data_IF_013124952039
#
_entry.id   IF_013124952039
#
_cell.length_a   1.000
_cell.length_b   1.000
_cell.length_c   1.000
_cell.angle_alpha   90.00
_cell.angle_beta   90.00
_cell.angle_gamma   90.00
#
_symmetry.space_group_name_H-M   'P 1'
#
loop_
_entity.id
_entity.type
_entity.pdbx_description
1 polymer ?
#
# COMPACT_ATOMS: atom_id res chain seq x y z
N UNK A 1 12.13 18.45 -9.48
CA UNK A 1 11.99 18.77 -7.98
C UNK A 1 13.74 18.17 -7.72
N UNK A 2 14.40 17.15 -8.28
CA UNK A 2 15.36 17.17 -7.76
C UNK A 2 16.61 17.82 -8.12
N UNK A 3 16.30 17.95 -9.49
CA UNK A 3 17.23 18.50 -11.09
C UNK A 3 17.20 20.24 -10.96
N UNK A 4 15.94 20.88 -9.95
CA UNK A 4 15.74 22.24 -9.54
C UNK A 4 16.91 22.26 -8.19
N UNK A 5 17.00 22.06 -7.45
CA UNK A 5 17.33 21.90 -6.11
C UNK A 5 18.99 21.74 -6.09
N UNK A 6 19.53 20.92 -7.61
CA UNK A 6 20.85 20.74 -7.88
C UNK A 6 21.46 21.53 -8.99
N UNK A 7 20.74 22.51 -9.41
CA UNK A 7 20.62 23.78 -10.02
C UNK A 7 20.95 24.92 -9.04
N UNK A 8 20.74 25.26 -7.98
CA UNK A 8 20.59 26.60 -7.16
C UNK A 8 21.82 26.14 -6.06
N UNK A 9 22.22 24.55 -5.59
CA UNK A 9 23.37 24.52 -4.30
C UNK A 9 23.57 23.41 -4.97
N UNK A 10 24.95 23.51 -5.07
CA UNK A 10 26.44 22.20 -5.36
C UNK A 10 25.71 20.69 -4.53
N UNK A 11 25.52 19.63 -5.45
CA UNK A 11 25.20 18.46 -4.84
C UNK A 11 25.41 17.99 -3.77
N UNK A 12 26.56 18.61 -3.09
CA UNK A 12 27.41 17.86 -1.68
C UNK A 12 26.49 18.60 -0.85
N UNK A 13 25.71 19.10 -1.03
CA UNK A 13 25.07 21.00 -0.33
C UNK A 13 23.64 19.82 0.01
N UNK A 14 22.85 19.18 -1.15
CA UNK A 14 21.75 18.72 -1.24
C UNK A 14 21.53 17.27 -0.93
N UNK A 15 22.81 16.34 -1.50
CA UNK A 15 22.39 15.16 -1.40
C UNK A 15 22.12 14.74 0.36
N UNK A 16 21.08 13.52 0.20
CA UNK A 16 20.33 13.34 1.57
C UNK A 16 20.15 14.37 2.56
N UNK A 17 19.57 15.73 1.80
CA UNK A 17 18.95 16.74 2.84
C UNK A 17 17.70 17.47 2.47
N UNK A 18 17.04 17.63 3.04
CA UNK A 18 15.24 18.01 2.51
C UNK A 18 15.25 19.06 1.79
N UNK A 19 14.24 19.25 0.99
CA UNK A 19 14.23 20.78 -0.08
C UNK A 19 13.71 22.26 0.54
N UNK A 20 13.44 21.86 1.92
CA UNK A 20 13.85 23.12 2.75
C UNK A 20 14.99 23.86 2.98
N UNK A 21 16.15 23.05 2.61
CA UNK A 21 17.19 23.51 2.44
C UNK A 21 17.69 24.59 1.65
N UNK A 22 17.23 24.61 0.44
CA UNK A 22 16.68 24.95 -0.95
C UNK A 22 15.32 26.14 -1.00
N UNK A 23 14.64 25.79 -0.17
CA UNK A 23 13.66 26.46 -0.75
C UNK A 23 14.40 27.96 0.95
N UNK A 24 14.99 27.71 1.61
CA UNK A 24 15.68 28.55 2.52
C UNK A 24 16.31 29.59 2.16
N UNK A 25 17.01 29.05 0.93
CA UNK A 25 18.19 30.21 0.06
C UNK A 25 17.92 30.63 -0.88
N UNK A 26 15.94 30.18 -1.49
CA UNK A 26 15.74 31.57 -2.33
C UNK A 26 14.86 32.01 -1.77
N UNK A 27 13.96 31.76 -0.91
CA UNK A 27 12.88 32.33 -0.51
C UNK A 27 13.03 33.66 0.60
N UNK A 28 12.59 34.42 0.59
CA UNK A 28 12.69 35.56 1.49
C UNK A 28 11.70 35.01 2.89
N UNK A 29 11.79 34.95 3.81
CA UNK A 29 11.52 34.51 5.36
C UNK A 29 9.95 34.15 5.67
N UNK A 30 9.35 34.94 4.60
CA UNK A 30 7.66 34.97 5.08
C UNK A 30 7.22 34.11 3.91
N UNK A 31 7.92 33.80 2.57
CA UNK A 31 7.54 33.02 1.70
C UNK A 31 7.80 31.37 2.37
N UNK A 32 9.08 31.50 2.94
CA UNK A 32 9.32 30.23 3.34
C UNK A 32 8.61 29.70 4.49
N UNK A 33 8.41 30.80 5.21
CA UNK A 33 7.14 29.84 6.06
C UNK A 33 6.13 29.42 5.50
N UNK A 34 5.07 30.24 4.58
CA UNK A 34 4.60 29.80 3.84
C UNK A 34 4.55 28.67 2.95
N UNK A 35 5.84 28.21 2.13
CA UNK A 35 6.24 27.58 1.49
C UNK A 35 6.42 26.23 2.31
N UNK A 36 6.82 26.28 3.57
CA UNK A 36 6.78 24.94 4.66
C UNK A 36 5.43 24.30 5.14
N UNK A 37 4.72 25.66 5.55
CA UNK A 37 3.48 25.72 6.00
C UNK A 37 2.39 24.66 5.28
N UNK A 38 1.86 25.50 3.85
CA UNK A 38 1.36 25.29 3.07
C UNK A 38 1.97 23.91 1.85
N UNK A 39 2.97 24.03 1.74
CA UNK A 39 3.63 22.61 1.29
C UNK A 39 3.83 21.31 2.19
N UNK A 40 4.52 21.72 2.91
CA UNK A 40 4.88 20.07 3.92
C UNK A 40 3.87 19.40 5.03
N UNK A 41 3.55 20.88 5.59
CA UNK A 41 2.97 20.75 6.73
C UNK A 41 1.19 19.97 6.18
N UNK A 42 0.97 20.78 5.37
CA UNK A 42 -0.68 20.37 4.98
C UNK A 42 -0.61 18.84 3.92
N UNK A 43 0.78 18.96 2.98
CA UNK A 43 1.00 17.89 2.15
C UNK A 43 1.18 16.48 3.21
N UNK A 44 1.47 16.58 4.30
CA UNK A 44 1.42 15.17 5.17
C UNK A 44 0.38 15.16 6.08
N UNK A 45 -0.49 15.97 6.49
CA UNK A 45 -1.85 16.12 7.10
C UNK A 45 -2.62 15.27 6.04
N UNK A 46 -2.75 15.61 4.70
CA UNK A 46 -3.93 15.15 3.77
C UNK A 46 -3.42 14.00 3.55
N UNK A 47 -2.09 13.37 3.76
CA UNK A 47 -1.53 12.08 3.38
C UNK A 47 -1.83 11.40 4.23
N UNK A 48 -2.02 11.75 5.48
CA UNK A 48 -1.91 11.03 6.86
C UNK A 48 -3.57 10.66 7.03
N UNK A 49 -4.30 11.91 6.52
CA UNK A 49 -6.39 11.82 6.52
C UNK A 49 -6.52 10.59 5.32
N UNK A 50 -5.91 10.62 4.15
CA UNK A 50 -6.08 9.74 2.87
C UNK A 50 -5.77 8.40 3.36
N UNK A 51 -4.70 8.54 3.80
CA UNK A 51 -3.91 7.02 4.36
C UNK A 51 -4.84 6.04 4.83
N UNK A 52 -4.92 6.69 6.20
CA UNK A 52 -5.72 5.99 7.04
C UNK A 52 -7.13 6.04 6.81
N UNK A 53 -7.85 6.78 6.02
CA UNK A 53 -9.07 6.41 5.29
C UNK A 53 -9.00 5.49 4.29
N UNK A 54 -8.09 5.37 3.34
CA UNK A 54 -7.96 4.01 2.57
C UNK A 54 -7.87 2.69 3.20
N UNK A 55 -6.65 2.85 4.11
CA UNK A 55 -6.63 1.15 5.06
C UNK A 55 -7.58 0.54 6.00
N UNK A 56 -7.93 1.19 6.56
CA UNK A 56 -9.15 1.23 7.55
C UNK A 56 -10.79 0.20 7.06
N UNK A 57 -10.73 0.27 5.69
CA UNK A 57 -11.72 -0.40 5.36
C UNK A 57 -11.59 -2.06 5.02
N UNK A 58 -9.89 -2.40 3.95
CA UNK A 58 -9.50 -3.41 3.81
C UNK A 58 -9.23 -4.52 4.93
N UNK A 59 -8.99 -3.50 6.18
CA UNK A 59 -8.36 -4.01 7.66
C UNK A 59 -9.47 -4.41 8.27
N UNK A 60 -10.34 -4.02 8.32
CA UNK A 60 -11.67 -4.30 8.69
C UNK A 60 -12.35 -5.70 8.30
N UNK A 61 -12.65 -5.71 6.67
CA UNK A 61 -12.29 -6.82 6.05
C UNK A 61 -12.07 -7.95 6.16
N UNK A 62 -10.38 -7.65 6.29
CA UNK A 62 -9.51 -9.30 6.83
C UNK A 62 -9.91 -9.36 8.12
N UNK A 63 -10.30 -8.62 9.04
CA UNK A 63 -11.16 -8.86 10.28
C UNK A 63 -12.08 -9.55 10.08
N UNK A 64 -13.36 -9.27 9.38
CA UNK A 64 -14.22 -9.95 9.61
C UNK A 64 -14.17 -11.33 8.24
N UNK A 65 -13.23 -11.31 7.97
CA UNK A 65 -12.54 -12.52 7.23
C UNK A 65 -12.61 -13.78 7.71
N UNK A 66 -12.15 -13.26 8.93
CA UNK A 66 -11.20 -14.15 10.31
C UNK A 66 -9.90 -14.19 10.42
N UNK A 67 -9.03 -13.47 9.59
CA UNK A 67 -7.87 -13.75 9.22
C UNK A 67 -6.88 -12.71 11.25
N UNK A 68 -7.89 -11.53 11.30
CA UNK A 68 -7.57 -11.57 12.62
C UNK A 68 -8.38 -11.83 14.06
N UNK A 69 -8.17 -11.99 14.75
CA UNK A 69 -9.12 -11.77 16.15
C UNK A 69 -10.38 -11.39 16.27
N UNK A 70 -11.49 -11.91 16.63
CA UNK A 70 -12.47 -10.97 16.67
C UNK A 70 -12.53 -9.62 17.64
N UNK A 71 -11.63 -9.55 18.76
CA UNK A 71 -11.43 -8.06 19.20
C UNK A 71 -11.75 -6.83 17.92
N UNK A 72 -11.11 -7.29 16.67
CA UNK A 72 -10.81 -6.08 15.89
C UNK A 72 -11.59 -5.86 14.83
N UNK A 73 -12.79 -6.66 15.17
CA UNK A 73 -14.29 -6.49 14.36
C UNK A 73 -15.18 -5.06 15.74
N UNK A 74 -14.79 -5.00 16.73
CA UNK A 74 -15.49 -4.29 16.45
C UNK A 74 -15.20 -2.80 16.75
N UNK A 75 -17.06 -2.22 16.21
CA UNK A 75 -16.57 -0.73 15.72
C UNK A 75 -17.54 0.08 16.71
N UNK A 76 -17.59 1.36 16.52
CA UNK A 76 -18.59 2.11 16.76
C UNK A 76 -19.55 2.23 16.69
N UNK A 77 -21.00 3.04 17.32
CA UNK A 77 -22.07 2.75 16.69
C UNK A 77 -22.82 3.44 15.33
N UNK A 78 -21.61 4.29 14.94
CA UNK A 78 -21.29 4.68 13.86
C UNK A 78 -20.65 3.73 12.19
N UNK A 79 -20.60 2.17 13.05
CA UNK A 79 -19.56 1.51 12.01
C UNK A 79 -18.23 1.77 11.94
N UNK A 80 -17.52 3.15 13.02
CA UNK A 80 -16.00 3.31 12.78
C UNK A 80 -15.40 2.41 13.35
N UNK A 81 -14.44 1.18 12.72
CA UNK A 81 -13.35 0.36 13.45
C UNK A 81 -12.38 1.02 14.22
N UNK A 82 -12.72 1.24 15.21
CA UNK A 82 -12.09 2.12 15.98
C UNK A 82 -10.91 1.48 16.56
N UNK A 83 -10.75 0.05 16.60
CA UNK A 83 -9.60 -0.79 17.16
C UNK A 83 -8.65 -0.57 16.12
N UNK A 84 -8.93 -1.01 14.62
CA UNK A 84 -8.19 -1.43 13.61
C UNK A 84 -7.30 -0.13 13.82
N UNK A 85 -8.22 1.13 14.13
CA UNK A 85 -7.34 2.25 13.88
C UNK A 85 -6.36 2.64 15.45
N UNK A 86 -6.58 2.07 16.79
CA UNK A 86 -6.01 2.36 17.54
C UNK A 86 -4.74 1.41 17.38
N UNK A 87 -4.64 0.60 16.60
CA UNK A 87 -3.72 -0.11 16.12
C UNK A 87 -2.69 0.26 15.59
N UNK A 88 -3.24 0.77 14.29
CA UNK A 88 -2.14 1.07 13.31
C UNK A 88 -1.74 2.23 14.08
N UNK A 89 -2.15 3.11 14.73
CA UNK A 89 -1.65 4.71 16.02
C UNK A 89 -0.46 3.89 16.31
N UNK A 90 -0.59 2.91 17.19
CA UNK A 90 0.45 2.37 18.39
C UNK A 90 1.54 1.72 17.16
N UNK A 91 1.64 0.88 16.41
CA UNK A 91 2.00 0.33 15.28
C UNK A 91 3.48 1.50 14.96
N UNK A 92 2.59 2.75 14.76
CA UNK A 92 3.25 3.93 13.92
C UNK A 92 4.06 4.54 14.96
N UNK A 93 3.62 4.38 16.22
CA UNK A 93 4.93 5.24 17.42
C UNK A 93 5.80 4.33 17.54
N UNK A 94 5.82 3.02 17.66
CA UNK A 94 6.43 2.09 18.14
C UNK A 94 8.26 2.40 17.39
N UNK A 95 8.21 2.84 15.97
CA UNK A 95 9.69 2.79 15.36
C UNK A 95 10.26 4.45 15.93
N UNK A 96 9.31 5.48 16.04
CA UNK A 96 9.69 6.71 16.59
C UNK A 96 10.16 6.76 17.83
N UNK A 97 9.31 5.72 18.70
CA UNK A 97 10.00 5.53 20.62
C UNK A 97 11.54 4.89 20.58
N UNK A 98 11.91 3.78 19.40
CA UNK A 98 12.69 2.60 19.35
C UNK A 98 13.77 3.87 18.29
N UNK A 99 13.60 5.31 17.65
CA UNK A 99 14.49 5.88 17.43
C UNK A 99 15.25 5.23 16.07
N UNK A 100 14.21 4.76 15.28
CA UNK A 100 14.86 4.28 13.91
C UNK A 100 14.97 5.82 12.90
N UNK A 101 15.79 5.67 12.24
CA UNK A 101 15.85 6.40 11.34
C UNK A 101 14.74 6.37 10.28
N UNK A 102 14.16 7.65 9.50
CA UNK A 102 13.31 7.93 8.25
C UNK A 102 13.72 6.50 7.32
N UNK A 103 15.10 6.56 7.21
CA UNK A 103 15.30 5.57 5.97
C UNK A 103 14.58 4.59 6.51
N UNK A 104 14.93 3.91 7.77
CA UNK A 104 14.99 2.34 8.07
C UNK A 104 13.25 2.47 8.16
N UNK A 105 12.63 3.17 8.78
CA UNK A 105 10.82 3.08 8.35
C UNK A 105 10.69 2.90 6.77
N UNK A 106 10.84 3.77 6.18
CA UNK A 106 10.54 3.48 5.10
C UNK A 106 10.53 2.17 3.95
N UNK A 107 12.31 1.54 4.23
CA UNK A 107 12.15 0.91 4.24
C UNK A 107 11.99 -0.99 4.56
N UNK A 108 11.73 -0.83 6.05
CA UNK A 108 10.16 -1.84 6.77
C UNK A 108 9.43 -1.65 5.91
N UNK A 109 8.93 -0.61 5.99
CA UNK A 109 7.12 -0.48 5.27
C UNK A 109 7.30 -1.04 3.79
N UNK A 110 8.20 -0.56 2.77
CA UNK A 110 8.38 -0.85 1.24
C UNK A 110 8.74 -2.22 1.19
N UNK A 111 9.69 -3.07 1.48
CA UNK A 111 9.73 -3.96 1.48
C UNK A 111 8.50 -4.87 1.14
N UNK A 112 7.97 -5.29 1.98
CA UNK A 112 7.06 -5.87 2.82
C UNK A 112 5.67 -5.40 1.05
N UNK A 113 5.82 -4.51 1.33
CA UNK A 113 4.96 -4.08 0.33
C UNK A 113 5.44 -3.98 -1.45
N UNK A 114 6.39 -3.90 -1.40
CA UNK A 114 6.71 -4.60 -2.94
C UNK A 114 6.50 -5.76 -3.43
N UNK A 115 6.53 -6.93 -1.90
CA UNK A 115 6.49 -8.21 -1.81
C UNK A 115 5.15 -8.73 -2.54
N UNK A 116 4.14 -7.71 -1.84
CA UNK A 116 2.36 -7.87 -2.25
C UNK A 116 2.38 -7.41 -3.80
N UNK A 117 2.73 -6.22 -4.49
CA UNK A 117 2.91 -6.03 -5.29
C UNK A 117 3.11 -6.93 -6.31
N UNK A 118 4.52 -7.91 -6.45
CA UNK A 118 4.22 -8.42 -6.78
C UNK A 118 3.83 -10.08 -6.82
N UNK A 119 3.12 -9.99 -5.29
CA UNK A 119 2.38 -11.33 -5.90
C UNK A 119 0.40 -11.19 -6.54
N UNK A 120 0.64 -10.02 -6.25
CA UNK A 120 -0.61 -9.31 -7.26
C UNK A 120 -0.71 -9.39 -8.52
N UNK A 121 0.91 -9.01 -9.26
CA UNK A 121 0.90 -9.02 -10.34
C UNK A 121 0.83 -10.24 -10.84
N UNK A 122 1.68 -11.25 -10.14
CA UNK A 122 1.08 -12.89 -10.43
C UNK A 122 -0.49 -13.30 -10.29
N UNK A 123 -0.88 -12.36 -9.77
CA UNK A 123 -2.36 -12.94 -9.56
C UNK A 123 -3.29 -12.40 -10.77
N UNK A 124 -2.86 -11.38 -11.24
CA UNK A 124 -3.32 -10.56 -12.20
C UNK A 124 -3.52 -11.35 -13.58
N UNK A 125 -2.69 -12.28 -13.84
CA UNK A 125 -2.25 -12.88 -14.93
C UNK A 125 -3.29 -13.98 -14.86
N UNK A 126 -3.85 -14.72 -13.46
CA UNK A 126 -4.13 -15.82 -13.79
C UNK A 126 -5.85 -15.62 -13.95
N UNK A 127 -6.31 -13.76 -13.15
CA UNK A 127 -7.71 -13.12 -13.24
C UNK A 127 -7.92 -13.27 -14.78
N UNK A 128 -7.00 -12.93 -15.51
CA UNK A 128 -7.50 -12.59 -17.43
C UNK A 128 -7.39 -14.31 -17.93
N UNK A 129 -7.06 -15.27 -17.47
CA UNK A 129 -7.48 -16.65 -17.55
C UNK A 129 -8.67 -16.98 -17.13
N UNK A 130 -9.28 -16.67 -15.75
CA UNK A 130 -9.86 -16.69 -14.73
C UNK A 130 -11.46 -16.53 -15.03
N UNK A 131 -11.59 -15.05 -16.14
CA UNK A 131 -12.61 -14.31 -16.49
C UNK A 131 -12.43 -14.01 -17.64
N UNK A 132 -11.73 -14.75 -19.21
CA UNK A 132 -12.04 -13.87 -20.23
C UNK A 132 -12.93 -13.11 -20.63
N UNK A 133 -14.42 -13.81 -20.49
CA UNK A 133 -15.38 -12.90 -21.09
C UNK A 133 -15.51 -11.51 -20.52
N UNK A 134 -15.46 -10.71 -18.86
CA UNK A 134 -15.49 -9.80 -18.39
C UNK A 134 -13.87 -9.12 -18.49
N UNK A 135 -12.77 -9.80 -18.88
CA UNK A 135 -11.57 -9.23 -19.73
C UNK A 135 -12.03 -8.48 -20.90
N UNK A 136 -12.32 -9.03 -21.74
CA UNK A 136 -12.90 -8.94 -23.16
C UNK A 136 -14.06 -7.75 -23.16
N UNK A 137 -14.55 -7.66 -22.34
CA UNK A 137 -16.01 -6.60 -22.00
C UNK A 137 -15.47 -5.42 -21.21
N UNK A 138 -13.86 -5.52 -20.09
CA UNK A 138 -13.87 -4.25 -19.75
C UNK A 138 -13.11 -3.29 -21.05
N UNK A 139 -13.48 -2.13 -20.31
CA UNK A 139 -13.35 -0.66 -21.14
C UNK A 139 -11.83 -0.33 -21.22
N UNK A 140 -10.95 -1.09 -19.98
CA UNK A 140 -9.34 -0.83 -20.54
C UNK A 140 -9.19 -2.07 -20.90
N UNK A 141 -9.71 -2.85 -21.63
CA UNK A 141 -9.57 -3.99 -22.54
C UNK A 141 -7.92 -4.23 -23.28
N UNK A 142 -6.93 -4.53 -22.75
CA UNK A 142 -5.13 -4.95 -23.81
C UNK A 142 -5.34 -6.32 -24.10
N UNK A 143 -4.77 -6.46 -24.90
CA UNK A 143 -4.40 -7.77 -25.58
C UNK A 143 -3.58 -8.48 -24.87
N UNK A 144 -3.98 -9.77 -24.10
CA UNK A 144 -3.57 -11.05 -23.17
C UNK A 144 -2.06 -10.48 -23.46
N UNK A 145 -1.38 -11.39 -24.73
CA UNK A 145 -0.13 -10.96 -24.42
C UNK A 145 0.67 -9.93 -23.69
N UNK A 146 0.23 -8.26 -24.26
CA UNK A 146 1.04 -7.43 -23.84
C UNK A 146 0.82 -7.20 -22.70
N UNK A 147 -0.51 -7.50 -21.82
CA UNK A 147 -0.94 -7.42 -20.70
C UNK A 147 -0.09 -8.27 -19.71
N UNK A 148 -0.19 -9.67 -19.59
CA UNK A 148 0.98 -10.68 -19.15
C UNK A 148 2.26 -9.70 -19.47
N UNK A 149 3.12 -9.57 -20.78
CA UNK A 149 4.37 -9.09 -20.54
C UNK A 149 4.20 -7.83 -19.76
N UNK A 150 3.84 -6.98 -18.89
CA UNK A 150 3.30 -6.06 -18.40
C UNK A 150 3.36 -6.02 -16.96
N UNK A 151 2.71 -7.23 -16.63
CA UNK A 151 2.78 -7.73 -15.11
C UNK A 151 3.84 -8.37 -15.28
N UNK A 152 4.38 -9.41 -16.03
CA UNK A 152 6.02 -9.65 -15.69
C UNK A 152 7.17 -8.72 -15.20
N UNK A 153 7.31 -7.79 -16.49
CA UNK A 153 8.43 -6.47 -16.16
C UNK A 153 7.62 -5.92 -15.00
N UNK A 154 6.29 -5.68 -14.79
CA UNK A 154 6.23 -4.99 -13.06
C UNK A 154 6.99 -5.64 -11.93
N UNK A 155 6.45 -7.25 -11.80
CA UNK A 155 6.85 -7.64 -11.33
C UNK A 155 8.11 -7.78 -10.67
N UNK A 156 8.69 -8.25 -11.98
CA UNK A 156 10.40 -7.96 -11.74
C UNK A 156 11.04 -6.45 -11.03
N UNK A 157 10.32 -5.61 -11.40
CA UNK A 157 10.92 -4.89 -11.10
C UNK A 157 10.78 -4.53 -9.62
N UNK A 158 9.25 -4.92 -8.84
CA UNK A 158 9.19 -4.58 -7.58
C UNK A 158 10.08 -5.96 -7.06
N UNK A 159 10.38 -6.98 -7.52
CA UNK A 159 11.49 -7.57 -6.77
C UNK A 159 13.12 -6.73 -6.93
N UNK A 160 13.81 -5.92 -8.15
CA UNK A 160 14.79 -5.27 -7.67
C UNK A 160 14.68 -4.26 -7.19
N UNK A 161 13.56 -3.60 -6.55
CA UNK A 161 13.27 -2.92 -5.69
C UNK A 161 13.41 -2.91 -4.65
N UNK A 162 12.60 -4.05 -4.36
CA UNK A 162 12.55 -4.92 -2.75
C UNK A 162 14.21 -5.15 -2.37
N UNK A 163 14.76 -5.73 -3.38
CA UNK A 163 16.05 -6.26 -3.09
C UNK A 163 16.93 -5.45 -3.06
N UNK A 164 17.21 -3.91 -3.86
CA UNK A 164 18.05 -2.92 -3.47
C UNK A 164 17.86 -2.25 -1.99
N UNK A 165 16.44 -2.00 -2.11
CA UNK A 165 16.19 -1.56 -0.18
C UNK A 165 16.77 -2.61 0.80
N UNK A 166 16.23 -3.82 0.54
CA UNK A 166 16.96 -4.95 1.34
C UNK A 166 18.55 -4.88 1.41
N UNK A 167 19.40 -4.62 0.87
CA UNK A 167 20.80 -4.83 0.77
C UNK A 167 21.31 -3.31 1.32
N UNK A 168 20.65 -2.68 1.51
CA UNK A 168 20.78 -0.76 1.84
C UNK A 168 21.07 -0.24 3.43
N UNK A 169 19.51 -1.97 4.14
CA UNK A 169 19.44 -1.71 5.50
C UNK A 169 20.70 -2.35 6.10
N UNK A 170 20.91 -2.27 7.17
CA UNK A 170 21.68 -2.22 8.41
C UNK A 170 21.45 -3.70 8.69
N UNK A 171 21.97 -4.91 9.29
CA UNK A 171 21.78 -6.22 9.48
C UNK A 171 20.52 -5.80 10.89
N UNK A 172 20.49 -5.46 11.77
CA UNK A 172 19.45 -5.13 12.77
C UNK A 172 17.81 -4.79 11.53
N UNK A 173 18.06 -3.93 10.89
CA UNK A 173 16.29 -3.98 9.79
C UNK A 173 16.49 -5.07 8.71
N UNK A 174 17.42 -6.12 8.25
CA UNK A 174 17.04 -6.98 7.71
C UNK A 174 16.73 -7.85 8.53
N UNK A 175 16.81 -8.23 9.75
CA UNK A 175 16.29 -9.27 10.75
C UNK A 175 14.99 -8.69 11.14
N UNK A 176 14.53 -7.24 11.34
CA UNK A 176 13.28 -7.24 11.11
C UNK A 176 12.45 -7.52 10.37
N UNK A 177 12.69 -6.66 9.02
CA UNK A 177 11.59 -7.41 8.37
C UNK A 177 11.59 -8.58 8.27
N UNK A 178 12.51 -9.55 8.03
CA UNK A 178 12.33 -11.04 8.05
C UNK A 178 11.44 -11.54 8.81
N UNK A 179 11.62 -11.12 10.28
CA UNK A 179 10.85 -11.37 11.54
C UNK A 179 9.29 -11.33 11.25
N UNK A 180 9.03 -10.04 10.81
CA UNK A 180 7.92 -9.52 10.48
C UNK A 180 6.97 -10.37 9.19
N UNK A 181 7.85 -10.73 8.32
CA UNK A 181 7.26 -11.55 7.50
C UNK A 181 7.11 -12.66 7.96
N UNK A 182 7.75 -13.41 8.79
CA UNK A 182 7.60 -14.67 9.63
C UNK A 182 6.95 -14.69 10.27
N UNK A 183 6.62 -13.96 11.13
CA UNK A 183 5.41 -13.60 12.22
C UNK A 183 4.16 -13.34 11.30
N UNK A 184 3.80 -12.84 10.29
CA UNK A 184 2.72 -12.78 9.50
C UNK A 184 2.18 -13.75 8.77
N UNK A 185 3.25 -14.30 8.50
CA UNK A 185 2.96 -16.20 7.59
C UNK A 185 2.78 -17.11 8.53
N UNK A 186 3.38 -17.25 9.50
CA UNK A 186 2.91 -17.92 10.97
C UNK A 186 1.47 -17.26 11.72
N UNK A 187 1.20 -16.52 11.50
CA UNK A 187 -0.40 -15.74 11.98
C UNK A 187 -1.10 -16.30 11.00
N UNK A 188 -0.77 -16.04 10.01
CA UNK A 188 -2.00 -16.64 8.53
C UNK A 188 -2.09 -18.37 8.76
N UNK A 189 -0.66 -18.95 8.79
CA UNK A 189 -0.79 -20.42 9.05
C UNK A 189 -1.93 -21.35 9.96
N UNK A 190 -1.44 -20.20 10.80
CA UNK A 190 -2.27 -20.63 12.32
C UNK A 190 -4.13 -20.79 12.59
N UNK A 191 -4.26 -18.92 11.73
CA UNK A 191 -5.55 -18.89 11.68
C UNK A 191 -6.52 -19.89 10.37
N UNK A 192 -5.61 -20.27 9.35
CA UNK A 192 -6.10 -21.13 9.11
C UNK A 192 -6.12 -22.41 9.09
N UNK A 193 -5.10 -23.17 9.61
CA UNK A 193 -5.28 -24.17 10.60
C UNK A 193 -6.26 -24.70 11.48
N UNK A 194 -6.33 -23.35 12.29
CA UNK A 194 -7.63 -23.31 13.76
C UNK A 194 -9.36 -23.42 13.26
N UNK A 195 -9.24 -23.44 11.98
CA UNK A 195 -10.91 -23.09 11.44
C UNK A 195 -11.14 -21.90 11.75
N UNK A 196 -10.51 -20.66 12.19
CA UNK A 196 -10.81 -19.35 12.32
C UNK A 196 -10.84 -18.94 11.14
N UNK A 197 -11.08 -19.10 10.04
CA UNK A 197 -11.32 -18.08 8.50
C UNK A 197 -12.96 -19.35 7.88
N UNK A 198 -13.85 -18.87 7.70
CA UNK A 198 -14.83 -19.62 6.73
C UNK A 198 -14.47 -19.48 5.55
N UNK A 199 -14.20 -20.61 5.20
CA UNK A 199 -13.92 -20.98 3.52
C UNK A 199 -15.19 -20.87 2.76
N UNK A 200 -15.88 -21.11 3.20
CA UNK A 200 -16.92 -21.11 2.12
C UNK A 200 -18.20 -19.83 2.50
N UNK A 201 -17.98 -19.14 3.39
CA UNK A 201 -18.11 -17.90 3.86
C UNK A 201 -17.38 -16.91 2.29
N UNK A 202 -15.92 -16.81 2.39
CA UNK A 202 -15.03 -16.25 1.59
C UNK A 202 -15.48 -16.49 -0.29
N UNK A 203 -15.98 -18.07 -0.36
CA UNK A 203 -16.26 -18.00 -1.50
C UNK A 203 -17.57 -17.65 -1.74
N UNK A 204 -18.68 -17.92 -1.10
CA UNK A 204 -19.80 -17.33 -1.57
C UNK A 204 -19.75 -15.73 -1.59
N UNK A 205 -18.74 -15.02 -0.70
CA UNK A 205 -18.89 -13.72 -0.71
C UNK A 205 -18.21 -13.25 -2.42
N UNK A 206 -17.19 -14.24 -2.39
CA UNK A 206 -16.69 -13.89 -3.45
C UNK A 206 -16.98 -13.98 -4.97
N UNK A 207 -18.05 -15.22 -5.23
CA UNK A 207 -18.86 -15.18 -5.73
C UNK A 207 -20.16 -14.13 -6.27
N UNK A 208 -20.50 -13.14 -4.87
CA UNK A 208 -21.60 -12.25 -4.83
C UNK A 208 -20.73 -10.97 -5.51
N UNK A 209 -19.51 -10.94 -5.22
CA UNK A 209 -18.79 -9.87 -6.11
C UNK A 209 -18.70 -9.95 -7.51
N UNK A 210 -18.56 -11.36 -7.98
CA UNK A 210 -18.56 -11.70 -9.41
C UNK A 210 -19.70 -10.95 -9.93
N UNK A 211 -21.09 -11.73 -9.15
CA UNK A 211 -22.61 -11.71 -10.16
C UNK A 211 -22.82 -10.50 -10.04
N UNK A 212 -22.14 -9.47 -9.00
CA UNK A 212 -22.52 -8.32 -8.97
C UNK A 212 -22.10 -7.54 -10.28
N UNK A 213 -20.74 -7.63 -10.21
CA UNK A 213 -20.14 -7.35 -11.66
C UNK A 213 -20.53 -7.58 -12.74
N UNK A 214 -21.33 -8.82 -13.00
CA UNK A 214 -21.74 -9.54 -14.01
C UNK A 214 -23.23 -8.78 -14.41
N UNK A 215 -24.25 -8.15 -13.35
CA UNK A 215 -25.05 -6.99 -13.45
C UNK A 215 -24.88 -5.73 -13.73
N UNK A 216 -23.74 -5.24 -13.28
CA UNK A 216 -23.71 -3.97 -13.91
C UNK A 216 -22.82 -3.41 -14.93
N UNK A 217 -22.11 -4.60 -15.45
CA UNK A 217 -21.83 -4.44 -16.79
C UNK A 217 -22.66 -3.96 -17.76
N UNK A 218 -23.34 -4.33 -18.26
CA UNK A 218 -24.43 -3.90 -19.71
C UNK A 218 -24.92 -2.99 -19.06
N UNK A 219 -25.27 -2.05 -17.64
CA UNK A 219 -25.50 -0.58 -17.86
C UNK A 219 -24.52 0.27 -17.91
N UNK A 220 -23.40 -0.47 -17.89
CA UNK A 220 -21.68 0.76 -18.16
C UNK A 220 -21.87 0.79 -19.75
N UNK A 221 -22.17 -0.36 -20.17
CA UNK A 221 -21.56 -0.26 -21.72
C UNK A 221 -22.27 0.18 -22.69
N UNK A 222 -23.70 0.25 -21.93
CA UNK A 222 -25.13 1.05 -22.55
C UNK A 222 -24.72 2.94 -22.63
N UNK A 223 -23.76 3.42 -21.63
CA UNK A 223 -23.74 4.63 -21.13
C UNK A 223 -22.61 5.13 -21.80
N UNK A 224 -21.79 4.73 -22.02
CA UNK A 224 -20.26 4.09 -22.46
C UNK A 224 -20.22 4.50 -24.29
N UNK A 225 -21.64 3.69 -24.51
CA UNK A 225 -21.86 4.18 -26.43
C UNK A 225 -22.67 5.09 -26.53
N UNK A 226 -23.32 6.06 -25.97
CA UNK A 226 -24.12 6.60 -25.84
C UNK A 226 -23.09 8.39 -25.67
#
# INVERSE_FOLDING_TARGET
MAVVAAGVLPIEQVANKNLALVAQTIFPNWLYVIFIIGGAVFAIATSLISGIAMMRYPAMRVAQDGWLPDFFKKTTKSGYPWVIQLTFYLFSILPIIFGFSLDSIVSLTMIPSMLMCFAQNISLIKIVKKFPKQWNESVIHMPTPIFNVLCVIAGICDLIVAYNLFVTMDLTGMLLVVAMCVVCVVIALIRLKSGAIDLQALENRKQAVIDTFQQYLPDQLEKAQA
#
